data_IF_889902958727
#
_entry.id   IF_889902958727
#
_cell.length_a   1.000
_cell.length_b   1.000
_cell.length_c   1.000
_cell.angle_alpha   90.00
_cell.angle_beta   90.00
_cell.angle_gamma   90.00
#
_symmetry.space_group_name_H-M   'P 1'
#
loop_
_entity.id
_entity.type
_entity.pdbx_description
1 polymer ?
#
# COMPACT_ATOMS: atom_id res chain seq x y z
N UNK A 1 5.13 28.02 13.82
CA UNK A 1 4.72 27.72 12.72
C UNK A 1 5.41 26.54 12.22
N UNK A 2 6.22 25.79 13.27
CA UNK A 2 6.96 24.53 12.79
C UNK A 2 6.83 23.52 13.73
N UNK A 3 5.92 23.41 14.38
CA UNK A 3 5.37 21.96 15.14
C UNK A 3 4.32 21.54 14.42
N UNK A 4 3.51 22.30 13.80
CA UNK A 4 2.30 22.02 12.96
C UNK A 4 3.00 20.90 11.83
N UNK A 5 3.86 21.12 11.55
CA UNK A 5 4.23 20.70 10.10
C UNK A 5 5.20 19.34 10.15
N UNK A 6 5.57 19.35 11.29
CA UNK A 6 6.46 18.00 12.67
C UNK A 6 5.51 16.68 12.21
N UNK A 7 4.61 17.73 13.14
CA UNK A 7 3.29 17.05 13.79
C UNK A 7 2.35 15.82 12.35
N UNK A 8 2.35 17.03 11.26
CA UNK A 8 1.40 16.59 10.03
C UNK A 8 2.49 15.36 9.52
N UNK A 9 4.05 15.69 9.16
CA UNK A 9 4.68 14.51 9.02
C UNK A 9 4.46 13.87 9.16
N UNK A 10 4.77 13.36 10.74
CA UNK A 10 4.55 12.11 11.11
C UNK A 10 3.35 11.06 11.65
N UNK A 11 2.32 12.21 11.17
CA UNK A 11 1.12 11.40 10.85
C UNK A 11 1.06 10.84 9.38
N UNK A 12 1.65 11.48 8.49
CA UNK A 12 1.54 11.46 7.25
C UNK A 12 2.02 9.69 7.16
N UNK A 13 3.05 10.00 7.70
CA UNK A 13 3.91 8.37 7.73
C UNK A 13 3.16 7.69 8.47
N UNK A 14 2.75 7.86 9.39
CA UNK A 14 1.61 6.25 10.38
C UNK A 14 1.31 6.25 9.52
N UNK A 15 -0.19 6.94 9.16
CA UNK A 15 -0.93 6.81 8.15
C UNK A 15 -0.43 5.65 7.05
N UNK A 16 0.47 6.52 5.98
CA UNK A 16 1.14 5.33 5.22
C UNK A 16 1.37 4.00 5.37
N UNK A 17 2.48 3.88 6.80
CA UNK A 17 2.76 2.60 7.34
C UNK A 17 1.36 1.70 7.58
N UNK A 18 0.58 2.08 8.13
CA UNK A 18 -0.63 1.98 7.99
C UNK A 18 -1.62 1.18 7.25
N UNK A 19 -1.08 1.86 5.32
CA UNK A 19 -2.03 1.77 4.85
C UNK A 19 -1.42 0.65 3.90
N UNK A 20 -0.36 0.91 4.09
CA UNK A 20 0.88 -0.35 3.52
C UNK A 20 0.42 -2.24 4.26
N UNK A 21 0.45 -1.59 5.48
CA UNK A 21 0.17 -3.11 6.28
C UNK A 21 -1.16 -3.10 5.94
N UNK A 22 -1.95 -2.55 5.73
CA UNK A 22 -3.24 -3.20 5.73
C UNK A 22 -3.73 -3.39 4.32
N UNK A 23 -2.85 -2.91 3.03
CA UNK A 23 -2.62 -3.58 1.88
C UNK A 23 -2.10 -5.04 1.91
N UNK A 24 -0.84 -5.31 2.40
CA UNK A 24 -0.26 -6.45 2.69
C UNK A 24 -1.40 -7.47 3.43
N UNK A 25 -2.12 -6.85 4.66
CA UNK A 25 -3.11 -8.09 4.61
C UNK A 25 -4.22 -8.89 4.14
N UNK A 26 -4.52 -7.83 2.99
CA UNK A 26 -5.81 -7.80 2.14
C UNK A 26 -4.75 -9.16 0.79
N UNK A 27 -3.94 -8.30 0.16
CA UNK A 27 -3.13 -9.48 -0.30
C UNK A 27 -2.83 -10.85 -0.29
N UNK A 28 -2.19 -10.85 1.24
CA UNK A 28 -1.90 -12.14 1.77
C UNK A 28 -3.35 -13.01 2.61
N UNK A 29 -4.22 -12.28 2.40
CA UNK A 29 -5.86 -12.91 2.76
C UNK A 29 -6.15 -13.00 1.20
N UNK A 30 -6.15 -13.29 0.21
CA UNK A 30 -6.42 -13.50 -1.44
C UNK A 30 -5.56 -14.48 -1.78
N UNK A 31 -4.47 -14.02 -1.92
CA UNK A 31 -3.45 -14.52 -2.17
C UNK A 31 -2.26 -15.46 -1.86
N UNK A 32 -1.06 -16.09 -2.11
CA UNK A 32 -0.15 -16.89 -1.62
C UNK A 32 0.97 -15.74 -1.66
N UNK A 33 1.35 -16.15 0.14
CA UNK A 33 1.82 -14.80 1.03
C UNK A 33 3.32 -14.71 0.58
N UNK A 34 3.58 -15.81 -0.65
CA UNK A 34 5.48 -15.70 -0.78
C UNK A 34 5.19 -14.81 -2.36
N UNK A 35 4.06 -14.69 -2.73
CA UNK A 35 3.84 -14.15 -4.15
C UNK A 35 3.78 -12.71 -3.86
N UNK A 36 2.79 -12.37 -3.40
CA UNK A 36 2.78 -10.91 -1.73
C UNK A 36 3.88 -10.47 -1.64
N UNK A 37 4.79 -10.88 -1.01
CA UNK A 37 6.40 -10.34 -0.25
C UNK A 37 7.43 -10.05 -1.30
N UNK A 38 6.92 -10.62 -2.83
CA UNK A 38 7.37 -10.24 -3.97
C UNK A 38 7.32 -8.54 -3.90
N UNK A 39 5.97 -7.93 -3.56
CA UNK A 39 5.25 -6.49 -3.66
C UNK A 39 5.99 -5.77 -2.58
N UNK A 40 6.53 -6.12 -1.65
CA UNK A 40 6.90 -5.05 -0.61
C UNK A 40 7.48 -4.13 -1.11
N UNK A 41 9.10 -4.00 -1.20
CA UNK A 41 10.06 -3.17 -1.77
C UNK A 41 8.83 -2.03 -3.12
N UNK A 42 8.37 -1.84 -3.44
CA UNK A 42 7.40 -1.45 -4.35
C UNK A 42 6.63 -0.54 -3.44
N UNK A 43 5.65 -1.34 -2.78
CA UNK A 43 4.59 -0.66 -2.02
C UNK A 43 4.95 0.17 -1.52
N UNK A 44 6.27 -0.03 -0.81
CA UNK A 44 6.97 0.49 0.74
C UNK A 44 7.70 1.78 0.01
N UNK A 45 7.81 1.70 -1.22
CA UNK A 45 8.30 2.62 -2.30
C UNK A 45 6.90 4.06 -2.63
N UNK A 46 5.94 3.71 -2.54
CA UNK A 46 4.88 4.72 -2.92
C UNK A 46 4.83 5.38 -1.38
N UNK A 47 5.30 6.86 -2.09
CA UNK A 47 5.32 8.12 -1.25
C UNK A 47 3.86 8.63 -0.85
N UNK A 48 3.16 8.30 -1.98
CA UNK A 48 1.43 8.79 -2.06
C UNK A 48 0.53 8.14 -1.48
N UNK A 49 -0.01 8.93 -0.03
CA UNK A 49 -0.74 8.06 0.48
C UNK A 49 -2.68 7.49 -0.28
N UNK A 50 -2.81 8.87 -1.10
CA UNK A 50 -3.97 8.49 -1.86
C UNK A 50 -3.85 7.24 -2.67
N UNK A 51 -2.60 7.17 -3.17
CA UNK A 51 -2.04 5.80 -4.33
C UNK A 51 -2.36 4.60 -3.81
N UNK A 52 -2.14 4.45 -2.17
CA UNK A 52 -2.15 3.17 -1.45
C UNK A 52 -3.11 3.34 -1.14
N UNK A 53 -4.08 4.20 -0.54
CA UNK A 53 -5.81 3.73 -0.47
C UNK A 53 -6.09 3.43 -1.46
N UNK A 54 -5.82 3.66 -2.87
CA UNK A 54 -6.73 3.65 -4.34
C UNK A 54 -6.07 2.29 -4.23
N UNK A 55 -4.78 1.32 -4.07
CA UNK A 55 -4.22 0.39 -4.58
C UNK A 55 -4.87 -0.29 -3.55
N UNK A 56 -5.59 -0.26 -2.03
CA UNK A 56 -5.91 -1.06 -0.99
C UNK A 56 -7.36 -1.78 -1.57
N UNK A 57 -8.24 -0.30 -2.19
CA UNK A 57 -9.51 -0.84 -3.11
C UNK A 57 -9.10 -1.54 -3.90
N UNK A 58 -8.50 -1.62 -5.12
CA UNK A 58 -8.21 -2.19 -6.02
C UNK A 58 -7.97 -3.72 -6.26
N UNK A 59 -6.92 -3.83 -4.64
CA UNK A 59 -6.22 -5.00 -4.19
C UNK A 59 -7.76 -6.17 -3.23
N UNK A 60 -8.78 -5.50 -2.97
CA UNK A 60 -10.12 -5.94 -3.30
C UNK A 60 -10.66 -6.30 -3.85
N UNK A 61 -10.73 -5.95 -5.28
CA UNK A 61 -11.22 -5.82 -6.46
C UNK A 61 -11.03 -7.05 -7.56
N UNK A 62 -9.59 -6.89 -8.06
CA UNK A 62 -8.78 -7.78 -9.05
C UNK A 62 -9.02 -9.17 -8.72
N UNK A 63 -8.92 -10.01 -9.69
CA UNK A 63 -9.10 -11.19 -9.63
C UNK A 63 -8.39 -12.17 -9.27
N UNK A 64 -6.95 -11.60 -9.48
CA UNK A 64 -5.88 -12.30 -9.07
C UNK A 64 -4.69 -11.41 -8.92
N UNK A 65 -3.78 -12.02 -8.67
CA UNK A 65 -2.31 -11.20 -8.63
C UNK A 65 -1.46 -10.20 -9.67
N UNK A 66 -1.31 -11.31 -10.50
CA UNK A 66 -1.27 -10.43 -11.71
C UNK A 66 -1.74 -9.44 -12.38
N UNK A 67 -2.94 -9.28 -12.22
CA UNK A 67 -3.98 -8.20 -12.44
C UNK A 67 -3.79 -7.09 -11.48
N UNK A 68 -3.29 -7.20 -10.18
CA UNK A 68 -3.07 -6.56 -9.28
C UNK A 68 -1.16 -5.68 -9.71
N UNK A 69 -0.42 -6.56 -10.17
CA UNK A 69 0.71 -6.13 -10.51
C UNK A 69 0.54 -5.52 -12.16
N UNK A 70 0.09 -5.35 -12.24
CA UNK A 70 -0.03 -5.20 -13.85
C UNK A 70 -0.64 -3.20 -13.04
N UNK A 71 -1.46 -3.29 -12.24
CA UNK A 71 -2.15 -1.92 -11.83
C UNK A 71 -0.69 -0.60 -11.25
N UNK A 72 -0.17 -2.07 -10.27
CA UNK A 72 1.45 -1.58 -10.07
C UNK A 72 2.25 -0.76 -11.25
N UNK A 73 2.26 -1.61 -12.08
CA UNK A 73 3.01 -1.22 -13.00
C UNK A 73 2.66 -0.04 -14.44
N UNK A 74 1.72 0.46 -13.85
CA UNK A 74 0.61 1.61 -14.88
C UNK A 74 1.20 2.75 -14.38
#
# INVERSE_FOLDING_TARGET
MHESSVIQYFSEKAERKNSIELLFDVLEARFQPNDVQTLKPVLENIKELQELKQLHHQALRVSNLDEFKHILSS
#
